data_IF_281792408255
#
_entry.id   IF_281792408255
#
_cell.length_a   1.000
_cell.length_b   1.000
_cell.length_c   1.000
_cell.angle_alpha   90.00
_cell.angle_beta   90.00
_cell.angle_gamma   90.00
#
_symmetry.space_group_name_H-M   'P 1'
#
loop_
_entity.id
_entity.type
_entity.pdbx_description
1 polymer ?
#
# COMPACT_ATOMS: atom_id res chain seq x y z
N UNK A 1 5.80 77.47 10.96
CA UNK A 1 5.32 76.24 10.68
C UNK A 1 4.24 75.46 12.12
N UNK A 2 3.20 75.21 11.91
CA UNK A 2 2.38 74.46 12.92
C UNK A 2 3.09 73.36 13.87
N UNK A 3 3.68 73.61 14.41
CA UNK A 3 3.97 72.02 15.34
C UNK A 3 3.37 71.26 15.84
N UNK A 4 2.25 70.78 15.34
CA UNK A 4 0.89 69.98 14.96
C UNK A 4 1.33 68.54 14.45
N UNK A 5 2.21 68.44 13.73
CA UNK A 5 2.83 67.05 13.14
C UNK A 5 3.89 66.60 13.67
N UNK A 6 4.25 67.16 14.82
CA UNK A 6 5.40 66.49 15.88
C UNK A 6 4.91 64.95 16.24
N UNK A 7 3.80 64.90 16.90
CA UNK A 7 3.52 64.08 17.97
C UNK A 7 2.19 63.43 17.02
N UNK A 8 2.61 61.80 16.98
CA UNK A 8 1.17 61.12 17.11
C UNK A 8 0.70 60.93 17.91
N UNK A 9 -0.98 61.25 17.73
CA UNK A 9 -1.95 60.93 18.09
C UNK A 9 -3.20 60.11 18.40
N UNK A 10 -3.33 58.91 16.96
CA UNK A 10 -3.46 58.11 16.25
C UNK A 10 -3.87 56.91 17.66
N UNK A 11 -4.93 56.00 17.16
CA UNK A 11 -4.83 55.08 18.64
C UNK A 11 -4.31 53.72 17.83
N UNK A 12 -3.47 53.11 18.73
CA UNK A 12 -2.76 51.48 17.94
C UNK A 12 -3.30 50.64 17.45
N UNK A 13 -5.00 50.52 17.55
CA UNK A 13 -5.47 49.17 17.01
C UNK A 13 -6.64 50.52 16.12
N UNK A 14 -7.32 51.89 16.10
CA UNK A 14 -7.91 52.31 15.11
C UNK A 14 -7.01 53.20 14.39
N UNK A 15 -6.21 53.06 13.83
CA UNK A 15 -5.34 54.20 12.91
C UNK A 15 -5.92 55.10 12.48
N UNK A 16 -7.03 55.35 12.13
CA UNK A 16 -7.71 56.70 11.66
C UNK A 16 -8.25 57.61 12.65
N UNK A 17 -8.46 57.11 13.98
CA UNK A 17 -9.15 57.81 14.53
C UNK A 17 -8.12 58.08 15.77
N UNK A 18 -8.28 59.40 16.66
CA UNK A 18 -7.18 60.16 17.43
C UNK A 18 -7.96 59.74 19.25
N UNK A 19 -6.57 59.59 19.61
CA UNK A 19 -6.89 59.56 21.55
C UNK A 19 -7.53 60.25 21.74
N UNK A 20 -8.62 60.11 22.31
CA UNK A 20 -9.95 61.70 22.84
C UNK A 20 -9.64 60.97 24.61
N UNK A 21 -9.64 59.48 24.97
CA UNK A 21 -9.93 59.74 26.51
C UNK A 21 -9.50 58.41 27.23
N UNK A 22 -9.53 58.54 28.55
CA UNK A 22 -8.53 56.91 29.32
C UNK A 22 -9.76 56.21 29.59
N UNK A 23 -9.40 54.98 29.18
CA UNK A 23 -10.69 53.81 29.92
C UNK A 23 -9.65 53.87 31.33
N UNK A 24 -10.30 54.56 32.45
CA UNK A 24 -9.77 54.11 34.20
C UNK A 24 -9.68 52.85 34.45
N UNK A 25 -10.54 51.93 33.95
CA UNK A 25 -11.31 50.50 34.27
C UNK A 25 -9.30 49.68 33.54
N UNK A 26 -9.01 50.16 32.25
CA UNK A 26 -7.96 49.06 31.85
C UNK A 26 -6.59 50.15 31.91
N UNK A 27 -6.91 51.07 32.73
CA UNK A 27 -5.45 52.22 32.81
C UNK A 27 -5.17 52.84 31.45
N UNK A 28 -5.48 52.83 29.88
CA UNK A 28 -4.98 53.23 29.10
C UNK A 28 -6.06 54.05 28.11
N UNK A 29 -5.21 54.34 27.27
CA UNK A 29 -5.59 55.42 26.17
C UNK A 29 -6.47 54.86 25.37
N UNK A 30 -7.46 55.67 24.92
CA UNK A 30 -8.34 55.20 23.84
C UNK A 30 -9.00 55.91 23.15
N UNK A 31 -9.40 55.75 21.99
CA UNK A 31 -9.71 56.73 21.02
C UNK A 31 -11.82 56.36 20.94
N UNK A 32 -12.37 56.97 20.38
CA UNK A 32 -14.15 56.39 19.69
C UNK A 32 -14.08 55.60 19.95
N UNK A 33 -13.76 54.69 18.45
CA UNK A 33 -14.04 53.33 18.32
C UNK A 33 -13.61 52.26 19.31
N UNK A 34 -12.48 52.17 20.02
CA UNK A 34 -11.81 51.62 21.47
C UNK A 34 -13.20 50.99 22.21
N UNK A 35 -13.82 52.44 22.38
CA UNK A 35 -14.93 52.66 23.31
C UNK A 35 -16.32 51.67 23.14
N UNK A 36 -16.44 51.94 21.86
CA UNK A 36 -17.69 51.22 21.62
C UNK A 36 -17.28 49.56 21.25
N UNK A 37 -15.98 49.18 21.57
CA UNK A 37 -15.70 47.81 21.36
C UNK A 37 -15.20 47.28 22.47
N UNK A 38 -13.90 47.35 22.31
CA UNK A 38 -13.46 46.43 23.62
C UNK A 38 -13.69 47.01 25.22
N UNK A 39 -13.86 48.29 24.91
CA UNK A 39 -14.07 49.09 26.53
C UNK A 39 -15.58 49.58 26.77
N UNK A 40 -16.30 48.71 26.05
CA UNK A 40 -17.88 49.00 26.17
C UNK A 40 -18.35 48.40 27.56
N UNK A 41 -18.87 49.99 28.32
CA UNK A 41 -18.91 49.57 29.67
C UNK A 41 -18.00 49.97 30.48
N UNK A 42 -16.85 50.40 30.27
CA UNK A 42 -15.48 50.73 31.28
C UNK A 42 -15.65 51.94 31.66
N UNK A 43 -15.52 52.07 33.31
CA UNK A 43 -15.08 53.69 33.29
C UNK A 43 -14.19 54.76 32.72
N UNK A 44 -14.66 55.76 32.28
CA UNK A 44 -13.78 56.43 30.94
C UNK A 44 -13.61 57.76 32.15
N UNK A 45 -12.51 58.58 32.08
CA UNK A 45 -11.34 59.53 32.77
C UNK A 45 -11.11 60.38 31.84
N UNK A 46 -10.98 61.74 32.40
CA UNK A 46 -10.34 62.38 31.07
C UNK A 46 -8.58 62.42 30.97
N UNK A 47 -8.69 63.11 30.09
CA UNK A 47 -7.12 63.27 29.33
C UNK A 47 -6.54 64.54 30.41
N UNK A 48 -6.33 64.51 31.80
CA UNK A 48 -5.92 65.68 32.75
C UNK A 48 -4.52 65.31 32.85
N UNK A 49 -3.76 66.07 33.75
CA UNK A 49 -2.72 65.82 34.51
C UNK A 49 -2.54 64.86 35.17
N UNK A 50 -3.20 64.32 36.44
CA UNK A 50 -3.49 63.77 37.13
C UNK A 50 -3.36 62.02 36.90
N UNK A 51 -4.36 61.94 35.43
CA UNK A 51 -4.56 60.91 35.06
C UNK A 51 -3.53 60.42 34.01
N UNK A 52 -3.19 61.25 33.54
CA UNK A 52 -1.97 61.19 32.25
C UNK A 52 -0.37 60.81 33.45
N UNK A 53 -0.25 61.43 34.18
CA UNK A 53 1.00 61.14 35.47
C UNK A 53 0.90 59.85 35.91
N UNK A 54 -0.65 59.14 36.21
CA UNK A 54 -0.61 57.95 36.80
C UNK A 54 -0.17 56.76 35.78
N UNK A 55 -0.92 56.91 34.68
CA UNK A 55 -0.79 56.17 33.63
C UNK A 55 0.86 56.20 32.91
N UNK A 56 1.71 57.16 32.95
CA UNK A 56 2.93 57.12 32.63
C UNK A 56 3.87 56.65 34.14
N UNK A 57 3.32 57.19 34.93
CA UNK A 57 4.13 56.37 36.26
C UNK A 57 3.77 54.64 36.08
N UNK A 58 3.16 54.01 35.74
CA UNK A 58 2.72 52.44 35.32
C UNK A 58 4.03 52.16 34.28
N UNK A 59 3.65 52.86 32.96
CA UNK A 59 4.82 52.97 31.87
C UNK A 59 6.30 52.97 31.86
N UNK A 60 6.68 53.92 32.99
CA UNK A 60 8.27 54.26 33.72
C UNK A 60 8.11 53.05 34.51
N UNK A 61 7.62 52.77 35.38
CA UNK A 61 8.18 51.51 36.32
C UNK A 61 7.98 50.20 36.31
N UNK A 62 7.04 50.19 35.32
CA UNK A 62 6.81 48.74 34.87
C UNK A 62 7.17 48.50 33.28
N UNK A 63 6.42 48.85 32.61
CA UNK A 63 6.21 48.97 31.21
C UNK A 63 7.75 48.58 30.41
N UNK A 64 8.68 49.74 30.70
CA UNK A 64 10.13 50.12 30.07
C UNK A 64 10.60 48.73 30.25
N UNK A 65 11.13 48.02 31.42
CA UNK A 65 11.77 46.88 32.12
C UNK A 65 11.21 46.08 31.26
N UNK A 66 9.85 46.03 31.28
CA UNK A 66 9.12 44.84 30.71
C UNK A 66 9.72 44.44 28.93
N UNK A 67 9.60 45.42 27.93
CA UNK A 67 10.13 45.61 27.00
C UNK A 67 11.29 45.02 26.60
N UNK A 68 12.74 45.28 27.75
CA UNK A 68 13.29 44.89 27.70
C UNK A 68 13.86 43.57 27.91
N UNK A 69 12.89 42.58 28.35
CA UNK A 69 12.63 41.33 28.75
C UNK A 69 12.21 41.17 27.57
N UNK A 70 11.24 41.27 27.04
CA UNK A 70 10.78 41.15 26.02
C UNK A 70 11.62 41.24 24.70
N UNK A 71 12.59 41.83 24.54
CA UNK A 71 13.59 42.11 23.15
C UNK A 71 14.53 40.79 23.35
N UNK A 72 14.75 39.95 24.40
CA UNK A 72 15.50 39.03 25.02
C UNK A 72 14.48 37.55 24.82
N UNK A 73 13.60 37.28 24.82
CA UNK A 73 12.52 36.30 24.74
C UNK A 73 12.20 36.60 23.22
N UNK A 74 11.91 37.10 22.36
CA UNK A 74 12.23 37.49 20.93
C UNK A 74 12.89 36.80 20.10
N UNK A 75 14.46 37.59 20.86
CA UNK A 75 15.68 36.63 19.95
C UNK A 75 15.95 35.31 20.64
N UNK A 76 15.48 34.59 21.60
CA UNK A 76 15.49 33.38 22.08
C UNK A 76 14.33 32.52 20.87
N UNK A 77 13.36 33.18 20.75
CA UNK A 77 12.47 32.71 20.34
C UNK A 77 13.17 33.13 18.56
N UNK A 78 13.10 33.50 18.04
CA UNK A 78 13.96 33.94 16.67
C UNK A 78 15.47 32.62 16.42
N UNK A 79 15.95 32.58 17.44
CA UNK A 79 17.06 31.46 17.43
C UNK A 79 16.09 30.11 17.57
N UNK A 80 15.65 30.11 18.16
CA UNK A 80 14.55 28.58 18.21
C UNK A 80 13.74 28.15 16.96
N UNK A 81 13.10 29.07 15.97
CA UNK A 81 12.66 28.77 14.89
C UNK A 81 13.94 29.12 14.04
N UNK A 82 15.17 29.64 14.23
CA UNK A 82 15.85 29.33 13.02
C UNK A 82 16.57 27.77 13.13
N UNK A 83 16.28 27.55 14.20
CA UNK A 83 17.11 25.90 14.57
C UNK A 83 16.46 25.17 13.77
N UNK A 84 15.20 25.06 14.41
CA UNK A 84 13.81 24.39 13.81
C UNK A 84 14.01 24.37 12.52
N UNK A 85 14.19 25.39 11.80
CA UNK A 85 13.83 25.55 10.45
C UNK A 85 15.00 24.68 9.64
N UNK A 86 16.24 25.60 10.01
CA UNK A 86 17.38 24.44 10.20
C UNK A 86 17.32 23.07 9.65
N UNK A 87 17.06 22.57 11.04
CA UNK A 87 16.55 20.64 10.71
C UNK A 87 15.75 20.74 9.52
N UNK A 88 14.43 21.33 9.14
CA UNK A 88 13.75 20.90 8.30
C UNK A 88 14.26 21.11 7.06
N UNK A 89 15.19 22.20 6.72
CA UNK A 89 16.48 22.21 5.37
C UNK A 89 17.21 21.07 5.43
N UNK A 90 18.04 20.44 6.03
CA UNK A 90 18.76 19.39 6.13
C UNK A 90 17.93 18.55 6.27
N UNK A 91 17.06 18.05 6.57
CA UNK A 91 15.83 17.01 6.54
C UNK A 91 15.35 17.26 5.00
N UNK A 92 15.18 18.13 4.65
CA UNK A 92 14.55 18.25 3.14
C UNK A 92 15.90 17.71 1.87
N UNK A 93 17.03 18.27 2.30
CA UNK A 93 18.46 18.00 1.33
C UNK A 93 18.68 16.30 1.06
N UNK A 94 17.98 15.31 2.54
CA UNK A 94 18.36 14.59 2.96
C UNK A 94 17.62 13.31 2.28
N UNK A 95 16.40 14.17 2.21
CA UNK A 95 15.06 13.56 1.67
C UNK A 95 15.20 13.15 -0.26
N UNK A 96 15.40 14.84 -0.29
CA UNK A 96 15.90 14.55 -1.85
C UNK A 96 16.95 13.83 -2.37
N UNK A 97 17.76 13.20 -1.73
CA UNK A 97 18.88 12.75 -1.96
C UNK A 97 18.89 11.40 -2.31
N UNK A 98 17.86 10.73 -0.62
CA UNK A 98 17.55 9.58 -1.14
C UNK A 98 16.75 9.46 -1.96
N UNK A 99 15.55 9.92 -2.14
CA UNK A 99 14.48 9.58 -3.53
C UNK A 99 15.88 9.70 -4.83
N UNK A 100 16.67 10.59 -4.96
CA UNK A 100 17.33 10.75 -6.26
C UNK A 100 18.12 9.14 -6.27
N UNK A 101 18.69 8.49 -5.41
CA UNK A 101 19.28 7.29 -5.53
C UNK A 101 18.61 6.23 -5.76
N UNK A 102 17.60 6.00 -4.87
CA UNK A 102 17.02 4.99 -5.03
C UNK A 102 16.43 5.01 -6.51
N UNK A 103 16.27 6.30 -7.11
CA UNK A 103 15.63 6.45 -8.83
C UNK A 103 16.62 5.53 -9.53
N UNK A 104 18.17 6.60 -9.52
CA UNK A 104 18.90 6.04 -10.19
C UNK A 104 19.36 4.44 -9.85
N UNK A 105 19.33 3.41 -9.12
CA UNK A 105 19.42 2.09 -8.71
C UNK A 105 18.26 1.60 -10.01
N UNK A 106 17.25 2.28 -9.43
CA UNK A 106 16.32 1.44 -10.42
C UNK A 106 16.37 1.84 -11.81
N UNK A 107 16.96 2.92 -12.21
CA UNK A 107 17.21 3.03 -13.69
C UNK A 107 18.92 2.01 -14.20
N UNK A 108 19.41 1.65 -13.27
CA UNK A 108 20.03 1.18 -13.96
C UNK A 108 19.88 -0.78 -14.18
N UNK A 109 18.85 -0.91 -13.19
CA UNK A 109 18.02 -2.58 -13.72
C UNK A 109 17.40 -2.85 -14.96
N UNK A 110 16.86 -1.50 -15.31
CA UNK A 110 15.68 -1.56 -16.82
C UNK A 110 16.87 -2.22 -17.62
N UNK A 111 18.32 -1.40 -18.70
CA UNK A 111 18.64 -1.99 -19.52
C UNK A 111 18.81 -3.48 -19.10
N UNK A 112 19.77 -4.37 -17.79
CA UNK A 112 20.07 -5.49 -17.81
C UNK A 112 18.60 -6.68 -17.94
N UNK A 113 17.47 -5.68 -17.26
CA UNK A 113 16.65 -6.71 -17.31
C UNK A 113 16.21 -6.91 -18.97
N UNK A 114 16.25 -6.19 -19.74
CA UNK A 114 15.69 -6.07 -21.25
C UNK A 114 16.69 -6.51 -21.69
N UNK A 115 17.67 -7.00 -21.82
CA UNK A 115 19.17 -7.58 -22.50
C UNK A 115 19.19 -9.30 -22.38
N UNK A 116 18.70 -9.44 -20.58
CA UNK A 116 18.03 -10.60 -20.19
C UNK A 116 16.98 -11.59 -20.79
N UNK A 117 15.78 -10.52 -21.10
CA UNK A 117 14.74 -11.01 -21.90
C UNK A 117 14.79 -11.43 -23.06
N UNK A 118 15.71 -10.67 -24.30
CA UNK A 118 16.00 -10.51 -25.62
C UNK A 118 17.05 -11.72 -25.60
N UNK A 119 17.66 -11.84 -24.61
CA UNK A 119 18.73 -12.97 -24.92
C UNK A 119 17.75 -14.63 -24.56
N UNK A 120 16.95 -14.24 -23.69
CA UNK A 120 15.62 -15.74 -23.60
C UNK A 120 15.04 -15.88 -24.92
N UNK A 121 14.51 -15.01 -25.50
CA UNK A 121 13.82 -15.02 -26.68
C UNK A 121 14.58 -15.50 -27.88
N UNK A 122 16.40 -15.01 -28.44
CA UNK A 122 17.04 -15.45 -28.80
C UNK A 122 17.39 -16.98 -28.66
N UNK A 123 17.44 -17.35 -27.34
CA UNK A 123 17.94 -18.57 -27.61
C UNK A 123 16.71 -19.82 -27.66
N UNK A 124 15.27 -19.30 -27.42
CA UNK A 124 14.15 -19.69 -28.05
C UNK A 124 14.44 -19.99 -29.61
N UNK A 125 14.36 -19.00 -30.28
CA UNK A 125 14.06 -18.96 -31.39
C UNK A 125 15.52 -19.87 -32.61
N UNK A 126 16.83 -19.53 -31.57
CA UNK A 126 18.20 -20.51 -31.82
C UNK A 126 17.38 -22.02 -31.90
N UNK A 127 16.99 -22.78 -30.83
CA UNK A 127 16.22 -23.91 -30.65
C UNK A 127 15.45 -24.00 -31.81
N UNK A 128 14.41 -23.02 -32.14
CA UNK A 128 13.57 -23.49 -32.88
C UNK A 128 14.10 -24.26 -34.70
N UNK A 129 15.53 -23.08 -34.70
CA UNK A 129 16.13 -23.08 -35.74
C UNK A 129 16.44 -24.06 -36.24
N UNK A 130 17.41 -25.15 -35.01
CA UNK A 130 17.90 -26.10 -35.24
C UNK A 130 16.74 -27.01 -35.39
N UNK A 131 15.73 -27.26 -34.78
CA UNK A 131 14.31 -27.92 -34.89
C UNK A 131 14.21 -28.37 -36.92
N UNK A 132 13.99 -26.75 -36.97
CA UNK A 132 13.54 -26.73 -38.40
C UNK A 132 14.36 -27.16 -39.43
N UNK A 133 15.68 -27.26 -39.30
CA UNK A 133 16.63 -27.83 -40.08
C UNK A 133 17.17 -29.03 -39.82
N UNK A 134 16.83 -30.21 -38.84
CA UNK A 134 16.46 -31.22 -38.29
C UNK A 134 15.59 -31.75 -39.46
N UNK A 135 14.30 -31.46 -39.44
CA UNK A 135 12.82 -31.54 -40.49
C UNK A 135 13.22 -30.81 -41.42
N UNK A 136 13.73 -30.04 -42.00
CA UNK A 136 14.20 -29.71 -43.65
C UNK A 136 14.96 -30.62 -43.90
N UNK A 137 16.50 -31.28 -43.13
CA UNK A 137 17.38 -32.57 -44.05
C UNK A 137 16.66 -33.59 -43.79
N UNK A 138 16.55 -34.28 -42.73
CA UNK A 138 14.84 -35.45 -43.04
C UNK A 138 14.20 -35.19 -44.16
N UNK A 139 13.61 -34.24 -44.38
CA UNK A 139 12.37 -34.19 -45.57
C UNK A 139 13.02 -34.30 -47.00
N UNK A 140 14.32 -33.25 -46.91
CA UNK A 140 15.12 -33.26 -48.31
C UNK A 140 15.73 -34.93 -48.43
N UNK A 141 16.58 -35.71 -47.87
CA UNK A 141 17.05 -36.93 -47.89
C UNK A 141 16.10 -37.99 -48.23
N UNK A 142 14.87 -38.05 -47.62
CA UNK A 142 13.46 -38.64 -47.94
C UNK A 142 12.90 -38.46 -49.10
N UNK A 143 13.26 -37.00 -49.45
CA UNK A 143 12.46 -36.67 -51.28
C UNK A 143 13.74 -36.74 -51.93
N UNK A 144 14.82 -36.85 -51.99
CA UNK A 144 15.71 -37.39 -52.75
C UNK A 144 15.33 -38.74 -52.80
N UNK A 145 15.68 -39.53 -52.05
CA UNK A 145 15.69 -40.95 -52.15
C UNK A 145 14.26 -41.91 -53.05
N UNK A 146 13.22 -40.68 -52.98
CA UNK A 146 11.81 -41.25 -53.30
C UNK A 146 12.20 -40.44 -54.59
N UNK A 147 12.41 -39.76 -55.22
CA UNK A 147 12.88 -39.17 -56.42
C UNK A 147 13.60 -40.15 -57.09
N UNK A 148 14.75 -40.34 -56.80
CA UNK A 148 15.76 -41.54 -57.15
C UNK A 148 14.98 -42.34 -57.76
N UNK A 149 14.66 -43.51 -56.85
CA UNK A 149 13.60 -45.07 -57.07
C UNK A 149 12.65 -44.52 -58.05
N UNK A 150 11.82 -43.38 -57.95
CA UNK A 150 10.41 -43.40 -58.49
C UNK A 150 11.09 -42.87 -60.05
N UNK A 151 12.21 -42.23 -60.21
CA UNK A 151 12.16 -41.85 -61.62
C UNK A 151 13.20 -42.60 -62.49
N UNK A 152 13.48 -43.78 -61.76
CA UNK A 152 14.27 -45.17 -62.30
C UNK A 152 13.39 -46.23 -62.54
N UNK A 153 12.38 -46.44 -61.82
CA UNK A 153 11.31 -47.26 -62.25
C UNK A 153 10.24 -47.15 -62.64
N UNK A 154 9.32 -45.84 -62.37
CA UNK A 154 8.09 -45.61 -63.08
C UNK A 154 7.32 -46.44 -64.15
N UNK A 155 8.62 -45.93 -65.13
CA UNK A 155 7.69 -46.10 -66.41
C UNK A 155 8.26 -47.63 -67.13
N UNK A 156 9.21 -48.54 -65.73
CA UNK A 156 10.08 -49.49 -66.49
C UNK A 156 9.63 -50.84 -65.61
N UNK A 157 9.32 -50.55 -64.91
CA UNK A 157 8.72 -51.72 -63.34
C UNK A 157 7.94 -52.88 -63.74
N UNK A 158 7.10 -52.41 -64.67
CA UNK A 158 6.33 -53.58 -65.35
C UNK A 158 6.91 -54.50 -66.33
N UNK A 159 8.12 -54.32 -66.73
CA UNK A 159 9.27 -54.23 -67.66
C UNK A 159 10.22 -55.67 -67.50
N UNK A 160 10.32 -55.16 -65.83
CA UNK A 160 11.62 -55.76 -65.22
C UNK A 160 11.12 -57.59 -65.00
N UNK A 161 11.60 -58.37 -65.42
CA UNK A 161 12.15 -59.64 -65.06
C UNK A 161 13.18 -60.22 -64.57
N UNK A 162 13.14 -59.93 -63.12
CA UNK A 162 14.25 -60.51 -62.33
C UNK A 162 15.25 -61.50 -62.63
N UNK A 163 14.74 -62.77 -62.79
CA UNK A 163 14.85 -64.09 -63.32
C UNK A 163 16.26 -63.49 -64.50
N UNK A 164 15.76 -63.06 -65.71
CA UNK A 164 16.92 -62.70 -66.47
C UNK A 164 18.08 -61.87 -66.10
N UNK A 165 17.71 -60.83 -65.23
CA UNK A 165 18.57 -59.98 -64.43
C UNK A 165 19.68 -61.17 -63.94
N UNK A 166 19.19 -61.77 -63.21
CA UNK A 166 19.44 -62.60 -62.13
C UNK A 166 21.06 -63.37 -63.11
N UNK A 167 20.02 -64.17 -64.16
CA UNK A 167 21.14 -64.75 -65.13
C UNK A 167 22.26 -64.26 -65.87
N UNK A 168 21.79 -62.90 -66.23
CA UNK A 168 22.99 -62.16 -67.01
C UNK A 168 24.30 -61.53 -65.97
N UNK A 169 24.19 -61.99 -64.99
CA UNK A 169 25.61 -61.86 -63.90
C UNK A 169 26.06 -59.96 -63.88
N UNK A 170 24.87 -59.19 -63.73
CA UNK A 170 24.53 -57.81 -63.74
C UNK A 170 24.60 -57.89 -62.28
N UNK A 171 25.39 -57.23 -61.36
CA UNK A 171 24.74 -56.35 -59.97
C UNK A 171 23.59 -55.73 -60.19
N UNK A 172 22.70 -55.51 -61.21
CA UNK A 172 21.41 -54.67 -61.15
C UNK A 172 21.23 -55.07 -60.66
N UNK A 173 20.27 -56.63 -59.85
CA UNK A 173 19.54 -57.12 -59.38
C UNK A 173 19.89 -56.50 -57.92
N UNK A 174 20.96 -56.54 -57.39
CA UNK A 174 21.53 -55.98 -56.09
C UNK A 174 21.06 -54.39 -55.46
N UNK A 175 20.81 -53.87 -57.11
CA UNK A 175 20.92 -52.20 -56.53
C UNK A 175 19.33 -52.24 -56.74
N UNK A 176 18.28 -53.01 -57.69
CA UNK A 176 16.96 -52.99 -57.22
C UNK A 176 16.28 -53.86 -55.99
N UNK A 177 17.29 -54.48 -54.99
CA UNK A 177 16.90 -55.17 -53.95
C UNK A 177 17.47 -54.05 -53.28
N UNK A 178 18.62 -53.13 -53.26
CA UNK A 178 18.87 -51.91 -52.22
C UNK A 178 17.68 -50.97 -52.17
N UNK A 179 17.11 -50.47 -53.28
CA UNK A 179 15.75 -49.38 -53.57
C UNK A 179 14.69 -50.02 -52.96
N UNK A 180 14.74 -51.84 -53.57
CA UNK A 180 13.24 -52.46 -52.77
C UNK A 180 13.05 -52.00 -51.26
N UNK A 181 14.35 -51.74 -50.46
CA UNK A 181 14.83 -52.05 -48.96
C UNK A 181 14.82 -50.29 -48.73
N UNK A 182 15.04 -49.71 -49.10
CA UNK A 182 14.90 -48.01 -48.83
C UNK A 182 13.67 -47.72 -49.36
N UNK A 183 12.79 -48.14 -50.06
CA UNK A 183 11.00 -47.77 -50.31
C UNK A 183 10.92 -48.35 -49.32
N UNK A 184 10.95 -49.67 -48.53
CA UNK A 184 10.50 -50.14 -47.68
C UNK A 184 10.62 -49.19 -46.21
N UNK A 185 11.46 -48.64 -46.04
CA UNK A 185 11.69 -47.56 -44.62
C UNK A 185 10.71 -46.42 -45.06
N UNK A 186 10.62 -45.86 -46.49
CA UNK A 186 10.08 -44.65 -46.35
C UNK A 186 8.34 -45.06 -46.25
N UNK A 187 7.77 -45.89 -47.09
CA UNK A 187 6.46 -46.06 -46.70
C UNK A 187 6.08 -46.87 -45.75
N UNK A 188 6.66 -47.98 -44.77
CA UNK A 188 6.06 -48.53 -43.74
C UNK A 188 5.85 -47.83 -42.72
N UNK A 189 4.40 -48.38 -42.31
CA UNK A 189 3.34 -47.84 -41.41
C UNK A 189 3.78 -46.39 -40.93
N UNK A 190 3.45 -45.72 -41.70
CA UNK A 190 3.39 -44.22 -41.73
C UNK A 190 5.09 -43.55 -40.72
N UNK A 191 5.96 -44.39 -40.76
CA UNK A 191 6.77 -44.41 -39.61
C UNK A 191 7.73 -42.68 -39.79
N UNK A 192 8.08 -42.68 -41.32
CA UNK A 192 8.09 -41.39 -41.61
C UNK A 192 7.49 -39.96 -41.22
N UNK A 193 6.58 -40.22 -41.43
CA UNK A 193 5.54 -39.24 -40.72
C UNK A 193 5.22 -38.75 -39.66
N UNK A 194 5.04 -40.22 -38.71
CA UNK A 194 5.29 -39.94 -37.59
C UNK A 194 6.23 -39.46 -36.77
N UNK A 195 7.70 -39.57 -37.41
CA UNK A 195 9.14 -39.02 -37.12
C UNK A 195 9.10 -37.72 -37.05
N UNK A 196 8.67 -37.47 -38.22
CA UNK A 196 8.82 -35.55 -38.40
C UNK A 196 6.99 -34.65 -37.53
N UNK A 197 6.08 -35.51 -37.55
CA UNK A 197 5.47 -35.02 -36.66
C UNK A 197 5.83 -35.10 -35.42
N UNK A 198 6.70 -36.12 -34.53
CA UNK A 198 7.39 -35.58 -33.41
C UNK A 198 8.30 -34.83 -33.38
N UNK A 199 8.71 -34.56 -34.11
CA UNK A 199 10.00 -33.21 -34.41
C UNK A 199 9.06 -31.80 -34.69
N UNK A 200 7.99 -32.19 -35.21
CA UNK A 200 7.08 -31.05 -35.31
C UNK A 200 7.04 -30.57 -33.73
N UNK A 201 6.11 -31.21 -33.19
CA UNK A 201 6.37 -30.96 -31.40
C UNK A 201 6.81 -30.84 -30.49
N UNK A 202 8.11 -30.65 -30.93
CA UNK A 202 9.43 -30.04 -30.37
C UNK A 202 9.42 -28.70 -29.94
N UNK A 203 8.58 -27.69 -31.35
CA UNK A 203 8.91 -26.62 -31.64
C UNK A 203 8.29 -26.15 -30.15
N UNK A 204 9.55 -24.70 -29.85
CA UNK A 204 8.73 -24.20 -28.84
C UNK A 204 8.03 -22.96 -29.21
N UNK A 205 6.45 -22.66 -29.18
CA UNK A 205 5.54 -21.80 -28.96
C UNK A 205 5.97 -20.65 -28.32
N UNK A 206 6.29 -19.65 -28.44
CA UNK A 206 6.66 -18.24 -27.55
C UNK A 206 5.84 -17.24 -27.42
N UNK A 207 4.64 -17.48 -26.06
CA UNK A 207 3.87 -15.83 -26.35
C UNK A 207 4.59 -15.03 -25.31
N UNK A 208 4.52 -13.82 -25.37
CA UNK A 208 5.06 -12.48 -24.31
C UNK A 208 4.17 -11.79 -23.73
N UNK A 209 3.62 -11.49 -22.37
CA UNK A 209 2.68 -11.17 -21.50
C UNK A 209 3.15 -9.94 -21.03
N UNK A 210 3.05 -8.51 -21.36
CA UNK A 210 3.14 -7.40 -21.14
C UNK A 210 2.39 -6.88 -19.96
N UNK A 211 3.17 -6.69 -18.55
CA UNK A 211 2.91 -6.12 -17.03
C UNK A 211 3.12 -4.68 -17.57
N UNK A 212 3.92 -3.63 -17.90
CA UNK A 212 4.58 -2.21 -18.23
C UNK A 212 3.28 -1.53 -17.05
N UNK A 213 1.88 -2.07 -16.92
CA UNK A 213 1.48 -0.91 -16.61
C UNK A 213 0.95 -1.02 -15.16
N UNK A 214 1.36 -2.44 -14.72
CA UNK A 214 1.02 -2.54 -13.57
C UNK A 214 2.46 -1.89 -12.69
N UNK A 215 4.13 -2.82 -13.22
CA UNK A 215 4.78 -1.87 -12.77
C UNK A 215 5.19 -0.58 -12.94
N UNK A 216 4.10 0.28 -13.43
CA UNK A 216 4.45 1.98 -13.43
C UNK A 216 3.96 1.97 -12.33
N UNK A 217 2.67 1.21 -11.65
CA UNK A 217 1.52 1.91 -10.84
C UNK A 217 2.45 1.46 -9.39
N UNK A 218 2.84 0.41 -9.62
CA UNK A 218 4.44 -0.09 -8.38
C UNK A 218 5.41 1.08 -8.22
N UNK A 219 5.89 1.22 -9.40
CA UNK A 219 7.47 2.45 -9.02
C UNK A 219 6.70 3.84 -8.93
N UNK A 220 5.27 4.49 -9.17
CA UNK A 220 4.81 5.41 -8.83
C UNK A 220 4.74 5.48 -6.92
N UNK A 221 4.03 4.08 -5.96
CA UNK A 221 4.14 4.23 -5.15
C UNK A 221 5.13 3.94 -4.09
N UNK A 222 6.18 3.72 -4.62
CA UNK A 222 7.71 3.71 -3.93
C UNK A 222 8.00 5.17 -3.23
N UNK A 223 7.31 6.24 -3.36
CA UNK A 223 7.56 7.12 -1.98
C UNK A 223 6.76 7.72 -2.13
N UNK A 224 5.86 8.05 -0.89
CA UNK A 224 4.26 9.25 -0.20
C UNK A 224 5.10 10.00 -0.07
N UNK A 225 4.40 11.09 -0.22
CA UNK A 225 5.33 12.39 0.29
C UNK A 225 3.97 12.67 1.61
N UNK A 226 4.00 12.83 2.69
CA UNK A 226 2.76 12.89 3.96
C UNK A 226 3.68 14.44 4.55
N UNK A 227 2.62 15.51 4.93
CA UNK A 227 2.97 16.64 6.28
C UNK A 227 2.11 16.34 7.06
N UNK A 228 2.05 16.16 7.83
CA UNK A 228 1.06 16.26 9.41
C UNK A 228 1.39 17.76 10.19
N UNK A 229 0.79 18.46 10.09
CA UNK A 229 0.37 19.26 10.51
C UNK A 229 -0.74 19.02 11.75
N UNK A 230 -0.16 19.40 12.68
CA UNK A 230 -1.22 19.32 14.56
C UNK A 230 -1.06 17.60 14.94
N UNK A 231 -1.14 17.88 15.89
CA UNK A 231 -1.24 16.76 17.35
C UNK A 231 -2.64 17.02 17.21
N UNK A 232 -3.49 16.43 16.71
CA UNK A 232 -4.97 15.93 17.72
C UNK A 232 -4.82 15.42 19.04
N UNK A 233 -5.48 15.77 19.72
CA UNK A 233 -5.13 15.51 21.25
C UNK A 233 -6.47 14.48 21.66
N UNK A 234 -6.22 13.17 20.66
CA UNK A 234 -6.64 12.44 20.60
C UNK A 234 -5.69 11.53 21.28
N UNK A 235 -5.37 10.96 22.14
CA UNK A 235 -4.04 9.55 22.85
C UNK A 235 -4.46 8.40 21.70
N UNK A 236 -3.24 9.10 20.51
CA UNK A 236 -3.21 7.80 19.55
C UNK A 236 -2.39 7.18 20.43
N UNK A 237 -2.31 5.21 20.54
CA UNK A 237 -1.24 4.25 20.85
C UNK A 237 -0.22 4.78 20.00
N UNK A 238 1.07 4.58 21.40
CA UNK A 238 2.00 4.40 20.91
C UNK A 238 2.60 3.26 20.39
N UNK A 239 2.30 2.07 20.79
CA UNK A 239 2.51 0.85 21.10
C UNK A 239 0.86 0.06 21.42
N UNK A 240 1.32 -1.27 20.67
CA UNK A 240 0.02 -2.05 20.78
C UNK A 240 0.62 -3.41 20.83
N UNK A 241 0.35 -4.08 22.09
CA UNK A 241 1.00 -5.75 22.15
C UNK A 241 -0.53 -6.75 22.32
N UNK A 242 -0.66 -7.41 21.55
CA UNK A 242 -1.16 -8.68 22.04
C UNK A 242 -1.08 -10.28 22.60
N UNK A 243 -1.35 -10.56 23.48
CA UNK A 243 -1.22 -11.40 24.35
C UNK A 243 -1.21 -12.77 24.16
N UNK A 244 -0.82 -13.71 23.04
CA UNK A 244 -0.89 -15.33 23.33
C UNK A 244 0.59 -15.13 22.69
N UNK A 245 0.87 -14.31 21.77
CA UNK A 245 2.43 -13.93 20.72
C UNK A 245 3.15 -13.17 21.18
N UNK A 246 2.88 -12.26 21.92
CA UNK A 246 3.14 -10.80 22.17
C UNK A 246 3.83 -10.19 21.64
N UNK A 247 2.77 -9.84 20.49
CA UNK A 247 3.19 -8.85 19.09
C UNK A 247 2.93 -7.77 19.26
N UNK A 248 4.04 -6.87 18.51
CA UNK A 248 3.74 -5.55 18.22
C UNK A 248 2.99 -5.30 17.29
N UNK A 249 2.02 -4.09 16.95
CA UNK A 249 1.24 -3.82 16.12
C UNK A 249 2.05 -2.26 15.26
N UNK A 250 1.85 -2.48 13.96
CA UNK A 250 2.35 -1.50 13.44
C UNK A 250 1.29 -0.50 13.78
N UNK A 251 1.04 1.08 14.09
CA UNK A 251 0.10 1.72 14.11
C UNK A 251 -0.16 2.62 12.99
N UNK A 252 -1.33 2.09 12.19
CA UNK A 252 -1.81 3.09 11.11
C UNK A 252 -2.42 4.07 11.35
N UNK A 253 -1.48 5.32 10.67
CA UNK A 253 -2.03 6.40 10.35
C UNK A 253 -2.58 7.10 9.01
N UNK A 254 -3.72 8.30 9.07
CA UNK A 254 -3.60 8.63 7.69
C UNK A 254 -2.37 8.78 6.77
N UNK A 255 -2.80 8.71 5.40
CA UNK A 255 -1.35 8.45 4.41
C UNK A 255 0.29 7.90 5.49
N UNK A 256 -0.22 7.07 6.13
CA UNK A 256 1.14 6.12 6.51
C UNK A 256 0.86 4.96 5.74
N UNK A 257 2.31 4.44 4.92
CA UNK A 257 2.75 3.90 4.65
C UNK A 257 3.14 2.11 5.54
N UNK A 258 2.34 1.09 5.65
CA UNK A 258 2.82 0.43 6.05
C UNK A 258 3.93 -0.88 5.26
N UNK A 259 5.30 -1.05 6.37
CA UNK A 259 6.35 -1.48 5.51
C UNK A 259 6.03 -2.77 5.12
N UNK A 260 6.49 -2.75 3.82
CA UNK A 260 6.30 -4.30 3.42
C UNK A 260 6.80 -5.42 4.42
N UNK A 261 5.70 -6.28 4.12
CA UNK A 261 6.19 -7.58 5.42
C UNK A 261 5.79 -7.52 6.92
N UNK A 262 5.34 -6.22 6.80
CA UNK A 262 4.36 -5.66 8.43
C UNK A 262 3.09 -7.42 8.64
N UNK A 263 3.17 -7.88 9.40
CA UNK A 263 2.29 -8.81 9.82
C UNK A 263 1.26 -8.62 10.48
N UNK A 264 1.49 -7.19 11.43
CA UNK A 264 0.47 -7.41 12.32
C UNK A 264 0.20 -5.51 12.67
N UNK A 265 -0.87 -4.91 12.41
CA UNK A 265 -1.57 -3.75 11.76
C UNK A 265 -2.52 -3.19 13.07
N UNK A 266 -2.43 -2.11 13.58
CA UNK A 266 -3.35 -1.47 14.61
C UNK A 266 -3.87 -0.38 13.72
N UNK A 267 -5.34 -0.12 13.62
CA UNK A 267 -5.93 1.27 13.48
C UNK A 267 -6.78 1.83 14.08
N UNK A 268 -5.78 3.38 14.25
CA UNK A 268 -6.65 4.21 15.69
C UNK A 268 -7.74 4.96 15.07
N UNK A 269 -8.43 6.27 16.12
CA UNK A 269 -9.25 6.81 16.05
C UNK A 269 -8.95 8.02 15.19
N UNK A 270 -7.49 8.30 15.32
CA UNK A 270 -7.29 9.66 14.31
C UNK A 270 -7.70 9.19 12.84
N UNK A 271 -7.38 8.05 12.19
CA UNK A 271 -7.52 7.58 10.77
C UNK A 271 -9.29 7.94 10.26
N UNK A 272 -9.20 8.40 9.55
CA UNK A 272 -9.95 9.43 8.65
C UNK A 272 -10.40 8.79 7.36
N UNK A 273 -9.43 8.01 6.71
CA UNK A 273 -9.49 7.12 5.56
C UNK A 273 -8.83 6.09 5.49
N UNK A 274 -9.67 5.20 5.10
CA UNK A 274 -8.54 4.09 4.59
C UNK A 274 -8.92 4.17 3.15
N UNK A 275 -7.40 3.94 2.02
CA UNK A 275 -7.86 3.74 0.53
C UNK A 275 -7.49 1.95 0.01
N UNK A 276 -8.01 1.90 -0.66
CA UNK A 276 -8.21 0.37 -1.07
C UNK A 276 -7.01 0.17 -2.23
N UNK A 277 -5.85 -1.17 -0.91
CA UNK A 277 -4.68 -1.32 -1.34
C UNK A 277 -3.68 -0.42 -0.22
N UNK A 278 -4.06 -0.04 0.50
CA UNK A 278 -3.00 1.42 1.58
C UNK A 278 -2.85 0.12 2.66
N UNK A 279 -3.14 -0.89 2.80
CA UNK A 279 -3.04 -2.01 4.01
C UNK A 279 -2.47 -3.03 3.17
N UNK A 280 -0.97 -3.38 3.17
CA UNK A 280 -0.49 -4.58 2.28
C UNK A 280 -1.24 -6.23 2.66
N UNK A 281 -1.01 -6.71 1.81
CA UNK A 281 -1.35 -8.66 1.43
C UNK A 281 -0.51 -9.27 2.66
N UNK A 282 0.38 -8.64 3.37
CA UNK A 282 1.31 -9.00 4.37
C UNK A 282 0.69 -9.24 5.62
N UNK A 283 -0.14 -8.43 5.69
CA UNK A 283 -0.91 -8.37 6.96
C UNK A 283 -1.85 -9.31 7.28
N UNK A 284 -1.78 -9.99 8.52
CA UNK A 284 -2.40 -11.04 8.79
C UNK A 284 -3.35 -10.80 10.04
N UNK A 285 -2.78 -10.10 10.67
CA UNK A 285 -3.65 -9.59 11.73
C UNK A 285 -3.63 -7.82 12.41
N UNK A 286 -5.23 -7.65 12.16
CA UNK A 286 -6.28 -6.68 12.12
C UNK A 286 -6.30 -5.92 12.79
N UNK A 287 -6.12 -5.34 13.82
CA UNK A 287 -6.80 -4.74 14.76
C UNK A 287 -7.63 -2.96 14.84
N UNK A 288 -8.73 -3.10 14.88
CA UNK A 288 -9.24 -2.26 15.04
C UNK A 288 -9.38 -1.55 16.31
N UNK A 289 -9.02 -0.36 16.82
CA UNK A 289 -8.96 0.07 18.30
C UNK A 289 -10.39 0.60 18.68
N UNK A 290 -10.40 1.37 19.87
CA UNK A 290 -11.74 2.03 20.25
C UNK A 290 -11.44 3.62 19.39
N UNK A 291 -12.83 3.89 19.24
CA UNK A 291 -13.10 4.86 18.61
C UNK A 291 -12.64 4.67 16.96
N UNK A 292 -12.45 4.03 16.10
CA UNK A 292 -12.11 3.94 14.80
C UNK A 292 -13.40 4.24 14.31
N UNK A 293 -13.49 5.15 13.06
CA UNK A 293 -14.80 5.86 13.22
C UNK A 293 -14.64 6.04 11.17
N UNK A 294 -14.33 4.67 10.52
CA UNK A 294 -14.17 5.10 8.97
C UNK A 294 -15.64 4.18 8.68
N UNK A 295 -15.91 3.83 8.47
CA UNK A 295 -17.03 3.20 7.63
C UNK A 295 -16.23 1.94 6.37
N UNK A 296 -16.12 0.66 7.14
CA UNK A 296 -15.39 -0.05 6.14
C UNK A 296 -16.20 -0.68 4.97
N UNK A 297 -16.01 -0.89 3.97
CA UNK A 297 -16.48 -1.39 2.97
C UNK A 297 -15.71 -2.54 2.19
N UNK A 298 -16.70 -2.90 1.25
CA UNK A 298 -15.63 -4.18 0.46
C UNK A 298 -14.66 -4.22 -0.17
N UNK A 299 -13.93 -4.72 -0.11
CA UNK A 299 -12.06 -4.34 -0.87
C UNK A 299 -11.36 -3.07 0.06
N UNK A 300 -11.82 -2.93 1.08
CA UNK A 300 -10.66 -1.82 1.64
C UNK A 300 -9.61 -2.80 2.60
N UNK A 301 -10.33 -3.76 3.18
CA UNK A 301 -9.41 -4.59 3.86
C UNK A 301 -8.87 -5.83 3.09
N UNK A 302 -7.59 -6.30 3.32
CA UNK A 302 -6.82 -7.24 1.99
C UNK A 302 -7.48 -8.57 2.72
N UNK A 303 -7.33 -9.69 1.58
CA UNK A 303 -7.89 -10.62 1.79
C UNK A 303 -6.80 -11.82 2.64
N UNK A 304 -5.62 -10.99 2.65
CA UNK A 304 -4.67 -11.99 3.59
C UNK A 304 -5.26 -12.04 5.50
N UNK A 305 -5.93 -11.06 5.55
CA UNK A 305 -6.39 -11.21 7.06
C UNK A 305 -6.84 -12.46 7.68
N UNK A 306 -6.23 -13.23 8.74
CA UNK A 306 -6.53 -13.83 9.27
C UNK A 306 -7.57 -14.65 10.27
N UNK A 307 -7.13 -13.23 11.41
CA UNK A 307 -7.34 -12.78 12.89
C UNK A 307 -7.87 -10.94 12.63
N UNK A 308 -8.90 -10.55 12.82
CA UNK A 308 -9.32 -9.78 13.53
C UNK A 308 -10.13 -9.02 14.28
N UNK A 309 -9.75 -7.82 15.02
CA UNK A 309 -9.63 -7.64 16.60
C UNK A 309 -10.42 -6.53 16.36
N UNK A 310 -11.67 -6.19 17.08
CA UNK A 310 -12.57 -5.44 16.97
C UNK A 310 -12.85 -4.40 18.16
N UNK A 311 -12.21 -3.44 18.63
CA UNK A 311 -12.65 -2.78 19.93
C UNK A 311 -13.78 -1.86 19.85
N UNK A 312 -14.21 -1.02 20.31
CA UNK A 312 -15.24 -0.09 20.35
C UNK A 312 -14.99 1.01 19.13
N UNK A 313 -15.46 0.79 18.06
CA UNK A 313 -15.46 1.04 16.85
C UNK A 313 -16.84 1.98 17.33
N UNK A 314 -17.00 2.94 15.82
CA UNK A 314 -18.23 4.21 16.07
C UNK A 314 -19.24 3.87 14.91
N UNK A 315 -18.83 2.94 13.83
CA UNK A 315 -19.50 2.77 12.70
C UNK A 315 -19.79 1.39 12.57
N UNK A 316 -21.32 0.46 12.05
CA UNK A 316 -21.61 -0.59 12.28
C UNK A 316 -20.40 -1.45 11.10
N UNK A 317 -20.13 -2.72 11.14
CA UNK A 317 -18.96 -3.58 10.24
C UNK A 317 -20.36 -4.09 9.46
N UNK A 318 -21.00 -3.57 7.96
CA UNK A 318 -21.51 -3.69 7.15
C UNK A 318 -21.06 -5.17 6.54
N UNK A 319 -22.44 -5.67 5.65
CA UNK A 319 -21.82 -6.85 4.97
C UNK A 319 -21.25 -6.64 4.06
N UNK A 320 -20.23 -7.66 4.04
CA UNK A 320 -18.63 -8.00 2.82
C UNK A 320 -17.47 -7.01 3.06
N UNK A 321 -17.95 -6.29 4.39
CA UNK A 321 -16.46 -5.30 4.91
C UNK A 321 -15.37 -5.71 5.65
N UNK A 322 -15.62 -6.98 6.12
CA UNK A 322 -14.93 -8.54 6.65
C UNK A 322 -14.29 -9.28 5.09
N UNK A 323 -13.36 -9.25 5.07
CA UNK A 323 -12.55 -10.34 4.31
C UNK A 323 -12.74 -11.36 4.71
N UNK A 324 -13.36 -12.59 3.39
CA UNK A 324 -13.01 -13.47 3.25
C UNK A 324 -11.97 -14.80 3.94
N UNK A 325 -11.01 -13.73 4.20
CA UNK A 325 -9.51 -14.26 4.82
C UNK A 325 -9.92 -14.61 5.93
N UNK A 326 -10.69 -14.31 6.62
CA UNK A 326 -10.85 -14.22 8.26
C UNK A 326 -10.86 -15.53 8.92
N UNK A 327 -9.99 -15.92 9.76
CA UNK A 327 -10.53 -16.88 10.23
C UNK A 327 -11.20 -17.34 11.64
N UNK A 328 -10.66 -16.09 12.37
CA UNK A 328 -11.21 -15.94 13.62
C UNK A 328 -11.59 -13.66 14.10
N UNK A 329 -12.49 -13.74 14.37
CA UNK A 329 -12.78 -12.36 14.76
C UNK A 329 -13.33 -12.70 16.43
N UNK A 330 -12.59 -11.29 16.64
CA UNK A 330 -12.67 -11.22 18.15
C UNK A 330 -13.50 -9.51 18.33
N UNK A 331 -14.24 -9.75 18.97
CA UNK A 331 -15.14 -8.01 19.56
C UNK A 331 -14.44 -7.93 20.98
N UNK A 332 -13.94 -6.93 20.92
CA UNK A 332 -13.25 -6.61 22.45
C UNK A 332 -13.83 -5.79 23.19
N UNK A 333 -13.59 -5.81 24.34
CA UNK A 333 -14.48 -5.52 25.13
C UNK A 333 -15.34 -3.86 24.82
N UNK A 334 -16.36 -3.25 24.63
CA UNK A 334 -16.66 -2.17 24.22
C UNK A 334 -17.07 -2.26 23.01
N UNK A 335 -17.24 -3.52 22.42
CA UNK A 335 -17.76 -3.17 20.82
C UNK A 335 -19.22 -3.25 21.03
N UNK A 336 -19.95 -2.31 20.72
CA UNK A 336 -21.30 -2.16 20.65
C UNK A 336 -22.70 -2.07 19.73
N UNK A 337 -21.74 -2.13 18.45
CA UNK A 337 -22.15 -1.70 16.93
C UNK A 337 -23.12 -3.27 16.91
N UNK A 338 -23.80 -2.85 15.78
CA UNK A 338 -24.52 -4.40 15.07
C UNK A 338 -23.72 -4.84 14.14
N UNK A 339 -23.71 -6.14 14.14
CA UNK A 339 -23.04 -6.89 13.14
C UNK A 339 -23.85 -7.93 12.28
N UNK A 340 -24.29 -7.20 10.90
CA UNK A 340 -25.04 -7.59 9.61
C UNK A 340 -24.75 -8.59 9.44
N UNK A 341 -23.54 -9.18 9.18
CA UNK A 341 -23.30 -10.51 8.65
C UNK A 341 -21.53 -10.96 8.63
N UNK A 342 -21.59 -12.39 9.69
CA UNK A 342 -20.04 -12.70 9.59
C UNK A 342 -19.51 -13.86 8.49
N UNK A 343 -18.76 -13.31 7.80
CA UNK A 343 -18.12 -14.53 6.81
C UNK A 343 -18.31 -15.41 7.20
N UNK A 344 -18.52 -16.52 6.22
CA UNK A 344 -18.74 -17.82 6.11
C UNK A 344 -17.11 -18.36 6.38
N UNK A 345 -16.17 -17.87 6.12
CA UNK A 345 -14.73 -17.96 6.16
C UNK A 345 -14.26 -18.29 7.79
N UNK A 346 -15.20 -17.06 8.97
CA UNK A 346 -14.97 -17.28 10.12
C UNK A 346 -15.30 -18.63 10.88
N UNK A 347 -14.15 -18.88 11.18
CA UNK A 347 -14.24 -20.66 12.16
C UNK A 347 -14.40 -20.22 13.67
N UNK A 348 -13.88 -19.34 14.34
CA UNK A 348 -14.49 -18.51 15.86
C UNK A 348 -14.34 -17.72 16.16
N UNK A 349 -15.27 -17.01 16.87
CA UNK A 349 -15.74 -15.90 17.50
C UNK A 349 -15.48 -15.50 18.80
N UNK A 350 -14.80 -14.65 19.28
CA UNK A 350 -14.02 -14.23 20.58
C UNK A 350 -14.88 -13.15 20.98
N UNK A 351 -15.50 -13.73 22.16
CA UNK A 351 -16.64 -12.15 22.42
C UNK A 351 -16.05 -12.04 24.16
N UNK A 352 -16.03 -10.68 23.96
CA UNK A 352 -15.62 -9.89 25.56
C UNK A 352 -16.67 -9.44 25.84
N UNK A 353 -16.14 -8.38 27.05
CA UNK A 353 -17.70 -7.80 27.39
C UNK A 353 -18.59 -6.73 26.30
N UNK A 354 -19.52 -6.94 25.56
CA UNK A 354 -19.78 -7.01 23.91
C UNK A 354 -21.28 -7.02 24.48
N UNK A 355 -22.45 -6.07 24.34
CA UNK A 355 -23.48 -5.96 24.40
C UNK A 355 -24.61 -7.28 23.83
N UNK A 356 -24.04 -8.17 22.60
CA UNK A 356 -24.56 -8.74 21.46
C UNK A 356 -25.19 -9.77 22.26
N UNK A 357 -26.27 -10.26 22.21
CA UNK A 357 -26.99 -11.13 22.46
C UNK A 357 -27.43 -12.57 21.49
N UNK A 358 -27.63 -11.90 19.26
CA UNK A 358 -27.97 -12.91 19.14
C UNK A 358 -27.24 -13.01 17.72
N UNK A 359 -26.69 -14.14 17.88
CA UNK A 359 -25.44 -14.60 16.20
C UNK A 359 -25.89 -15.78 15.47
N UNK A 360 -25.59 -15.67 14.63
CA UNK A 360 -25.54 -17.14 13.27
C UNK A 360 -25.29 -18.59 14.23
N UNK A 361 -26.04 -18.97 14.97
CA UNK A 361 -25.03 -19.68 15.47
C UNK A 361 -24.82 -20.92 15.09
N UNK A 362 -24.75 -21.76 13.72
CA UNK A 362 -24.98 -23.14 13.13
C UNK A 362 -23.61 -23.25 12.60
N UNK A 363 -22.81 -22.81 12.64
CA UNK A 363 -21.22 -22.59 11.89
C UNK A 363 -19.88 -22.56 12.48
N UNK A 364 -19.75 -21.58 13.78
CA UNK A 364 -18.91 -20.79 14.41
C UNK A 364 -18.73 -21.07 16.12
N UNK A 365 -17.50 -21.58 16.13
CA UNK A 365 -17.51 -22.07 17.19
C UNK A 365 -17.35 -20.48 18.05
N UNK A 366 -17.74 -20.26 19.10
CA UNK A 366 -18.12 -18.88 19.93
C UNK A 366 -16.94 -19.42 21.30
N UNK A 367 -16.61 -18.76 21.73
CA UNK A 367 -15.30 -18.30 22.41
C UNK A 367 -15.66 -17.32 23.46
N UNK A 368 -16.07 -17.15 24.78
CA UNK A 368 -16.78 -16.66 26.06
C UNK A 368 -15.59 -15.93 26.53
N UNK A 369 -15.14 -14.91 26.67
CA UNK A 369 -13.75 -14.82 27.77
C UNK A 369 -15.00 -14.50 29.22
N UNK A 370 -13.82 -14.55 30.18
CA UNK A 370 -15.09 -14.22 31.47
C UNK A 370 -15.36 -13.22 32.03
N UNK A 371 -14.86 -11.83 30.78
CA UNK A 371 -15.35 -10.60 31.61
C UNK A 371 -16.71 -10.71 30.64
N UNK A 372 -17.11 -11.71 30.01
CA UNK A 372 -18.73 -11.66 29.02
C UNK A 372 -19.79 -11.94 29.98
N UNK A 373 -20.46 -10.95 30.22
CA UNK A 373 -21.46 -10.96 31.18
C UNK A 373 -22.62 -11.51 30.56
N UNK A 374 -23.07 -11.45 29.00
CA UNK A 374 -24.46 -11.40 28.80
C UNK A 374 -24.37 -13.40 28.93
N UNK A 375 -25.76 -13.86 28.86
CA UNK A 375 -26.52 -15.30 28.69
C UNK A 375 -26.32 -15.33 27.44
N UNK A 376 -25.39 -16.27 27.00
CA UNK A 376 -25.26 -16.97 26.09
C UNK A 376 -25.58 -18.73 25.96
N UNK A 377 -26.73 -19.16 25.87
CA UNK A 377 -27.08 -20.24 25.47
C UNK A 377 -27.05 -21.23 24.40
N UNK A 378 -25.66 -21.78 23.54
CA UNK A 378 -25.87 -22.31 22.78
C UNK A 378 -24.76 -23.28 22.68
N UNK A 379 -24.60 -24.69 22.22
CA UNK A 379 -23.75 -25.72 22.33
C UNK A 379 -22.48 -25.58 22.04
N UNK A 380 -22.47 -24.66 20.86
CA UNK A 380 -20.92 -24.08 20.35
C UNK A 380 -20.89 -22.94 21.22
N UNK A 381 -21.36 -22.93 22.21
CA UNK A 381 -20.44 -21.93 23.19
C UNK A 381 -19.57 -22.61 24.12
N UNK A 382 -18.48 -22.46 24.01
CA UNK A 382 -16.97 -22.37 25.26
C UNK A 382 -16.90 -21.60 25.91
N UNK A 383 -16.38 -21.53 27.39
CA UNK A 383 -15.62 -20.70 28.22
C UNK A 383 -13.74 -20.86 27.50
N UNK A 384 -14.07 -19.27 27.60
CA UNK A 384 -12.34 -18.95 27.09
C UNK A 384 -11.61 -18.70 27.97
N UNK A 385 -10.65 -19.08 28.83
CA UNK A 385 -10.03 -19.12 29.93
C UNK A 385 -8.52 -17.88 29.36
N UNK A 386 -8.72 -17.50 28.25
CA UNK A 386 -7.67 -16.75 27.66
C UNK A 386 -6.69 -15.89 28.38
N UNK A 387 -6.07 -16.35 28.78
CA UNK A 387 -5.48 -15.90 30.39
C UNK A 387 -4.66 -14.26 29.86
N UNK A 388 -5.07 -13.57 30.35
CA UNK A 388 -5.07 -11.97 29.86
C UNK A 388 -4.83 -11.28 28.75
N UNK A 389 -5.24 -12.25 27.92
CA UNK A 389 -5.53 -12.02 26.30
C UNK A 389 -5.90 -10.94 26.10
N UNK A 390 -5.89 -9.58 25.55
CA UNK A 390 -6.43 -8.78 25.54
C UNK A 390 -5.33 -7.78 25.10
N UNK A 391 -5.55 -7.12 23.57
CA UNK A 391 -4.63 -5.72 23.17
C UNK A 391 -4.37 -5.39 24.20
N UNK A 392 -3.14 -4.82 24.98
CA UNK A 392 -2.88 -3.64 25.76
C UNK A 392 -1.95 -2.71 24.72
N UNK A 393 -2.74 -1.85 25.03
CA UNK A 393 -2.57 -0.34 24.39
C UNK A 393 -2.17 0.55 25.24
N UNK A 394 -0.26 0.98 25.06
CA UNK A 394 0.15 1.99 25.97
C UNK A 394 -0.01 3.57 24.67
N UNK A 395 -0.36 4.42 25.49
CA UNK A 395 -0.56 6.23 24.75
C UNK A 395 0.84 6.71 25.04
#
# INVERSE_FOLDING_TARGET
MDNKNKYDRKCAIHKEHKIKIICATCKVVVCIECILSDHNGHKLDRIDVENSKKIFEEFKNNHIQNLDKQIDINNELLNKSNNLFKSIEDKHTENVNTITEVFKELSKLLPIIEIDKIKQLVTLYDENKDINTNISTTIHDNLNNINLITNKYKNTINHINIDKIINNNNDQHIEILKHCSQSQLLIKDNQNENKIKELINQYKNVNIVNNSEQVKNSIKEIFEISNSLSITNVKDPKRVISGRFTAEYFIYKNDSIIPNGTIHVAIGPSVKTIKIGSIPTSVQNLLLLDGFNVQLTEGMLPQSIRFLFVGAIKKPLLKSSIPNGVIALSLLDGFNQEITEIPQSVKELFLFDTPLTNFPYSKILIHRSPKYKQQLTHSNVRNWDGGNWEPKIEF
#
